data_IF_592786979597
#
_entry.id   IF_592786979597
#
_cell.length_a   1.000
_cell.length_b   1.000
_cell.length_c   1.000
_cell.angle_alpha   90.00
_cell.angle_beta   90.00
_cell.angle_gamma   90.00
#
_symmetry.space_group_name_H-M   'P 1'
#
loop_
_entity.id
_entity.type
_entity.pdbx_description
1 polymer ?
#
# COMPACT_ATOMS: atom_id res chain seq x y z
N UNK A 1 13.81 -22.57 -17.86
CA UNK A 1 15.23 -21.55 -17.08
C UNK A 1 15.15 -20.47 -18.14
N UNK A 2 14.81 -19.32 -17.38
CA UNK A 2 14.71 -17.88 -18.34
C UNK A 2 16.57 -17.87 -18.44
N UNK A 3 16.63 -16.36 -19.44
CA UNK A 3 17.83 -16.01 -19.77
C UNK A 3 18.77 -15.80 -18.48
N UNK A 4 20.13 -15.53 -18.69
CA UNK A 4 20.86 -15.51 -17.77
C UNK A 4 20.52 -13.88 -17.78
N UNK A 5 20.22 -12.67 -18.39
CA UNK A 5 19.49 -11.64 -18.30
C UNK A 5 18.62 -11.37 -17.39
N UNK A 6 17.55 -12.27 -17.13
CA UNK A 6 16.03 -12.27 -16.87
C UNK A 6 17.00 -12.44 -15.18
N UNK A 7 17.64 -13.78 -14.87
CA UNK A 7 18.29 -13.87 -13.57
C UNK A 7 18.88 -13.00 -12.91
N UNK A 8 19.60 -12.24 -13.88
CA UNK A 8 20.49 -10.92 -12.79
C UNK A 8 19.68 -9.78 -12.42
N UNK A 9 18.18 -9.92 -13.46
CA UNK A 9 17.46 -8.69 -13.03
C UNK A 9 16.19 -8.90 -11.77
N UNK A 10 16.15 -10.38 -11.15
CA UNK A 10 15.03 -10.83 -10.83
C UNK A 10 15.43 -10.97 -9.37
N UNK A 11 14.69 -9.79 -8.33
CA UNK A 11 14.92 -9.77 -6.76
C UNK A 11 14.65 -10.71 -6.08
N UNK A 12 14.53 -12.33 -6.34
CA UNK A 12 14.29 -13.49 -5.84
C UNK A 12 15.50 -13.83 -4.83
N UNK A 13 15.03 -14.13 -3.86
CA UNK A 13 16.21 -14.41 -2.71
C UNK A 13 17.31 -13.28 -2.71
N UNK A 14 17.34 -11.95 -3.26
CA UNK A 14 17.97 -11.20 -2.81
C UNK A 14 17.79 -10.79 -1.43
N UNK A 15 18.46 -10.41 -0.85
CA UNK A 15 19.05 -9.77 0.85
C UNK A 15 18.71 -8.56 0.51
N UNK A 16 18.36 -8.32 1.55
CA UNK A 16 17.81 -6.20 2.07
C UNK A 16 18.81 -5.93 2.95
N UNK A 17 19.31 -5.06 3.08
CA UNK A 17 20.05 -4.82 3.88
C UNK A 17 19.88 -2.97 4.41
N UNK A 18 19.05 -2.32 5.49
CA UNK A 18 18.64 -1.28 5.70
C UNK A 18 19.98 -0.91 7.05
N UNK A 19 20.35 0.48 6.55
CA UNK A 19 21.50 1.44 7.02
C UNK A 19 20.91 2.49 7.87
N UNK A 20 21.46 2.47 9.04
CA UNK A 20 21.20 4.19 9.86
C UNK A 20 22.41 5.03 9.38
N UNK A 21 21.69 5.99 9.50
CA UNK A 21 22.19 6.96 8.93
C UNK A 21 21.93 8.31 9.59
N UNK A 22 23.54 9.23 10.40
CA UNK A 22 23.42 10.01 11.25
C UNK A 22 23.60 10.73 10.66
N UNK A 23 22.72 11.34 9.33
CA UNK A 23 23.05 12.73 9.52
C UNK A 23 21.13 13.05 8.93
N UNK A 24 20.70 12.28 9.14
CA UNK A 24 18.87 12.41 9.14
C UNK A 24 18.90 13.40 9.84
N UNK A 25 18.01 14.84 9.07
CA UNK A 25 17.17 15.72 9.29
C UNK A 25 16.32 15.41 10.33
N UNK A 26 15.70 16.25 11.14
CA UNK A 26 14.56 15.77 11.78
C UNK A 26 13.50 15.90 10.75
N UNK A 27 12.08 15.38 11.02
CA UNK A 27 11.23 15.57 10.21
C UNK A 27 10.30 16.49 11.10
N UNK A 28 9.45 17.52 10.14
CA UNK A 28 8.82 18.58 10.45
C UNK A 28 7.56 18.52 9.73
N UNK A 29 6.32 18.59 10.73
CA UNK A 29 5.03 18.50 10.09
C UNK A 29 3.65 19.99 10.56
N UNK A 30 3.18 20.46 9.33
CA UNK A 30 2.40 21.17 9.61
C UNK A 30 1.06 20.95 9.43
N UNK A 31 0.21 20.84 10.63
CA UNK A 31 -1.35 20.41 10.16
C UNK A 31 -2.11 21.55 10.37
N UNK A 32 -3.08 21.11 9.46
CA UNK A 32 -4.58 22.20 9.71
C UNK A 32 -5.52 21.29 9.75
N UNK A 33 -6.52 21.91 10.08
CA UNK A 33 -7.64 21.09 10.03
C UNK A 33 -9.02 22.68 10.13
N UNK A 34 -10.03 22.30 9.94
CA UNK A 34 -11.44 23.00 9.47
C UNK A 34 -12.23 21.75 9.16
N UNK A 35 -13.56 22.46 10.65
CA UNK A 35 -14.44 21.88 10.95
C UNK A 35 -15.84 22.74 10.77
N UNK A 36 -16.52 21.98 10.56
CA UNK A 36 -18.56 22.26 10.57
C UNK A 36 -19.04 21.48 11.28
N UNK A 37 -20.06 22.17 12.69
CA UNK A 37 -21.06 21.03 13.19
C UNK A 37 -22.19 21.84 13.16
N UNK A 38 -23.30 20.88 12.35
CA UNK A 38 -24.80 21.54 12.41
C UNK A 38 -25.41 20.56 13.37
N UNK A 39 -26.40 21.33 13.88
CA UNK A 39 -27.21 21.05 14.45
C UNK A 39 -28.63 21.35 14.45
N UNK A 40 -29.40 20.91 13.38
CA UNK A 40 -30.79 21.75 13.24
C UNK A 40 -31.68 21.16 13.95
N UNK A 41 -31.51 20.22 14.98
CA UNK A 41 -32.55 20.04 16.04
C UNK A 41 -31.54 19.70 17.12
N UNK A 42 -32.09 18.70 18.27
CA UNK A 42 -31.73 17.73 19.34
C UNK A 42 -31.50 16.41 19.38
N UNK A 43 -32.05 16.04 17.74
CA UNK A 43 -32.16 14.53 17.61
C UNK A 43 -31.03 14.52 15.73
N UNK A 44 -30.40 15.83 15.55
CA UNK A 44 -29.28 15.32 14.37
C UNK A 44 -28.29 16.21 14.57
N UNK A 45 -26.91 15.77 14.39
CA UNK A 45 -25.90 16.64 14.64
C UNK A 45 -25.10 15.71 13.63
N UNK A 46 -24.61 16.82 12.50
CA UNK A 46 -23.69 16.72 11.13
C UNK A 46 -22.20 17.12 11.25
N UNK A 47 -21.09 16.51 11.61
CA UNK A 47 -19.97 17.07 11.56
C UNK A 47 -19.23 17.14 10.31
N UNK A 48 -18.35 17.81 9.57
CA UNK A 48 -17.67 17.90 8.27
C UNK A 48 -16.55 18.38 8.43
N UNK A 49 -14.93 17.78 8.46
CA UNK A 49 -14.31 18.55 9.04
C UNK A 49 -13.19 18.17 7.63
N UNK A 50 -12.32 18.97 7.35
CA UNK A 50 -11.27 18.64 6.18
C UNK A 50 -9.96 19.40 6.99
N UNK A 51 -8.90 18.18 6.86
CA UNK A 51 -7.72 18.15 7.35
C UNK A 51 -6.75 18.06 6.20
N UNK A 52 -5.68 18.67 6.42
CA UNK A 52 -3.82 18.87 5.36
C UNK A 52 -3.35 18.09 6.37
N UNK A 53 -2.21 17.61 6.32
CA UNK A 53 -0.69 17.07 6.81
C UNK A 53 0.33 17.18 5.65
N UNK A 54 1.20 18.43 5.95
CA UNK A 54 2.52 18.50 5.00
C UNK A 54 2.92 17.73 6.35
N UNK A 55 4.76 17.37 5.65
CA UNK A 55 5.94 16.80 6.27
C UNK A 55 7.00 16.62 5.52
N UNK A 56 7.66 17.91 5.82
CA UNK A 56 9.04 17.79 5.58
C UNK A 56 10.00 16.71 5.56
N UNK A 57 10.86 16.67 5.17
CA UNK A 57 11.93 15.24 5.55
C UNK A 57 11.73 14.39 5.77
N UNK A 58 10.99 13.68 5.38
CA UNK A 58 10.03 12.14 5.29
C UNK A 58 11.20 11.28 5.85
N UNK A 59 11.26 10.73 7.17
CA UNK A 59 12.67 9.89 6.97
C UNK A 59 12.25 8.06 6.00
N UNK A 60 12.87 7.71 5.02
CA UNK A 60 12.05 6.54 4.17
C UNK A 60 13.38 5.96 3.59
N UNK A 61 12.87 5.03 3.02
CA UNK A 61 14.20 4.63 1.68
C UNK A 61 13.61 4.69 0.63
N UNK A 62 14.80 4.86 -0.68
CA UNK A 62 14.23 4.87 -1.60
C UNK A 62 13.14 3.79 -2.39
N UNK A 63 13.61 2.17 -1.46
CA UNK A 63 13.00 1.06 -1.95
C UNK A 63 14.04 -0.05 -2.56
N UNK A 64 13.88 -1.07 -2.09
CA UNK A 64 14.31 -2.58 -2.95
C UNK A 64 14.28 -2.24 -4.11
N UNK A 65 13.26 -2.20 -4.63
CA UNK A 65 12.62 -2.68 -5.99
C UNK A 65 13.09 -1.14 -6.95
N UNK A 66 13.04 -0.02 -6.50
CA UNK A 66 13.46 1.25 -7.24
C UNK A 66 14.80 0.97 -7.36
N UNK A 67 15.38 0.15 -6.03
CA UNK A 67 17.31 0.43 -6.63
C UNK A 67 17.69 -0.44 -7.37
N UNK A 68 17.15 -1.33 -7.64
CA UNK A 68 16.90 -2.49 -8.45
C UNK A 68 16.80 -1.53 -10.07
N UNK A 69 15.65 -1.14 -10.06
CA UNK A 69 15.28 -0.81 -11.15
C UNK A 69 16.24 0.18 -12.15
N UNK A 70 16.48 0.61 -11.00
CA UNK A 70 17.42 2.29 -10.91
C UNK A 70 19.42 1.41 -11.15
N UNK A 71 19.27 0.65 -10.92
CA UNK A 71 20.70 -0.06 -11.31
C UNK A 71 20.78 -0.19 -12.59
N UNK A 72 19.44 -1.21 -13.13
CA UNK A 72 19.32 -0.90 -14.60
C UNK A 72 19.11 0.11 -15.38
N UNK A 73 18.35 1.20 -14.73
CA UNK A 73 18.57 1.79 -16.08
C UNK A 73 20.01 2.74 -16.08
N UNK A 74 21.27 2.49 -14.85
CA UNK A 74 22.30 3.36 -15.27
C UNK A 74 23.06 2.14 -15.69
N UNK A 75 23.00 0.97 -16.15
CA UNK A 75 23.76 -0.24 -17.16
C UNK A 75 22.93 0.12 -18.34
N UNK A 76 22.16 0.33 -18.43
CA UNK A 76 21.70 0.49 -19.76
C UNK A 76 22.04 2.01 -20.38
N UNK A 77 22.44 3.27 -19.58
CA UNK A 77 22.64 4.02 -19.90
C UNK A 77 24.38 3.78 -20.11
N UNK A 78 25.05 3.11 -19.35
CA UNK A 78 26.38 3.07 -19.42
C UNK A 78 26.67 2.06 -20.91
N UNK A 79 25.49 0.92 -21.00
CA UNK A 79 25.97 0.54 -22.48
C UNK A 79 26.74 -0.14 -23.00
N UNK A 80 27.17 -0.28 -23.67
CA UNK A 80 28.32 -1.51 -24.30
C UNK A 80 29.23 -0.78 -25.44
N UNK A 81 28.87 0.52 -25.06
CA UNK A 81 30.62 1.16 -26.12
C UNK A 81 30.20 1.09 -27.67
N UNK A 82 28.95 0.89 -27.90
CA UNK A 82 29.27 0.84 -29.16
C UNK A 82 29.05 -0.71 -29.99
N UNK A 83 30.18 -1.96 -29.13
CA UNK A 83 30.88 -2.88 -29.50
C UNK A 83 29.68 -4.03 -30.92
N UNK A 84 30.37 -4.07 -31.56
CA UNK A 84 29.76 -4.94 -32.68
C UNK A 84 29.62 -6.54 -32.20
N UNK A 85 30.60 -7.06 -31.44
CA UNK A 85 30.68 -8.49 -31.09
C UNK A 85 30.81 -8.46 -29.34
N UNK A 86 30.86 -9.90 -28.83
CA UNK A 86 30.22 -9.97 -27.54
C UNK A 86 32.11 -10.21 -27.04
N UNK A 87 32.82 -10.57 -27.57
CA UNK A 87 34.22 -9.89 -27.22
C UNK A 87 34.79 -8.55 -27.25
N UNK A 88 34.32 -7.59 -27.66
CA UNK A 88 34.18 -6.00 -27.64
C UNK A 88 33.67 -5.71 -26.55
N UNK A 89 32.09 -6.04 -26.49
CA UNK A 89 31.36 -6.00 -25.51
C UNK A 89 32.03 -6.38 -23.89
N UNK A 90 32.61 -7.38 -23.90
CA UNK A 90 33.13 -7.83 -22.34
C UNK A 90 34.39 -7.12 -22.58
N UNK A 91 34.90 -7.09 -23.26
CA UNK A 91 36.31 -5.65 -23.28
C UNK A 91 36.10 -4.60 -22.87
N UNK A 92 35.13 -3.84 -23.26
CA UNK A 92 34.57 -2.71 -22.83
C UNK A 92 33.85 -2.35 -21.25
N UNK A 93 33.24 -3.71 -21.02
CA UNK A 93 32.40 -4.18 -19.84
C UNK A 93 33.64 -4.12 -18.50
N UNK A 94 34.41 -4.76 -18.69
CA UNK A 94 35.84 -4.67 -18.09
C UNK A 94 36.36 -3.70 -17.85
N UNK A 95 36.56 -2.90 -19.01
CA UNK A 95 37.56 -1.66 -19.19
C UNK A 95 36.66 -0.88 -18.40
N UNK A 96 35.57 -0.14 -18.10
CA UNK A 96 34.48 0.56 -17.49
C UNK A 96 34.41 0.11 -16.07
N UNK A 97 34.87 -1.01 -15.59
CA UNK A 97 34.83 -1.68 -14.12
C UNK A 97 33.13 -1.86 -14.02
N UNK A 98 32.14 -1.98 -14.80
CA UNK A 98 30.94 -2.11 -14.58
C UNK A 98 30.94 -3.84 -14.15
N UNK A 99 31.87 -5.06 -14.23
CA UNK A 99 31.30 -5.91 -13.35
C UNK A 99 31.44 -5.94 -11.63
N UNK A 100 32.15 -4.54 -11.22
CA UNK A 100 31.97 -4.04 -10.03
C UNK A 100 30.60 -4.85 -9.29
N UNK A 101 30.64 -5.48 -8.45
CA UNK A 101 29.87 -5.78 -7.34
C UNK A 101 28.81 -4.14 -6.64
N UNK A 102 29.82 -3.40 -6.74
CA UNK A 102 29.52 -1.80 -5.98
C UNK A 102 29.09 -0.99 -7.23
N UNK A 103 29.03 -1.54 -8.64
CA UNK A 103 28.33 -0.29 -9.64
C UNK A 103 26.88 0.47 -8.80
N UNK A 104 27.65 1.84 -9.74
CA UNK A 104 26.10 2.74 -9.22
C UNK A 104 26.26 3.11 -7.80
N UNK A 105 27.27 2.48 -6.93
CA UNK A 105 26.61 2.87 -5.15
C UNK A 105 26.55 4.19 -4.93
N UNK A 106 27.79 5.21 -5.78
CA UNK A 106 27.54 6.74 -5.47
C UNK A 106 26.28 7.13 -6.11
N UNK A 107 25.90 6.77 -6.93
CA UNK A 107 25.14 7.46 -7.77
C UNK A 107 23.37 7.17 -7.37
N UNK A 108 23.73 6.11 -6.01
CA UNK A 108 22.56 5.88 -5.12
C UNK A 108 22.52 6.42 -3.81
N UNK A 109 23.35 7.27 -3.62
CA UNK A 109 23.39 7.86 -2.16
C UNK A 109 23.86 6.81 -1.31
N UNK A 110 24.65 5.73 -1.33
CA UNK A 110 25.13 5.29 -0.66
C UNK A 110 24.39 3.26 -0.59
N UNK A 111 23.15 3.82 -1.38
CA UNK A 111 22.52 2.72 -1.68
C UNK A 111 23.12 1.60 -2.78
N UNK A 112 23.50 0.82 -3.00
CA UNK A 112 23.98 -0.21 -4.13
C UNK A 112 23.40 -1.57 -4.11
N UNK A 113 23.47 -2.51 -5.28
CA UNK A 113 23.30 -3.72 -5.78
C UNK A 113 24.27 -4.38 -5.60
N UNK A 114 24.56 -5.38 -4.83
CA UNK A 114 25.75 -6.15 -4.95
C UNK A 114 25.07 -7.19 -5.87
N UNK A 115 26.29 -7.97 -6.20
CA UNK A 115 25.89 -8.51 -7.41
C UNK A 115 27.47 -9.90 -7.25
N UNK A 116 26.10 -11.30 -7.55
CA UNK A 116 27.77 -12.39 -7.61
C UNK A 116 29.46 -12.04 -8.31
N UNK A 117 29.81 -12.66 -7.84
CA UNK A 117 31.91 -12.02 -8.37
C UNK A 117 31.90 -12.28 -9.78
N UNK A 118 31.27 -13.47 -10.19
CA UNK A 118 31.43 -13.72 -11.65
C UNK A 118 30.14 -13.39 -12.77
N UNK A 119 30.72 -12.27 -13.35
CA UNK A 119 29.19 -11.97 -13.94
C UNK A 119 29.53 -12.64 -15.65
N UNK A 120 30.56 -12.82 -15.68
CA UNK A 120 29.95 -13.69 -17.24
C UNK A 120 29.94 -15.03 -16.75
N UNK A 121 29.55 -15.60 -15.43
CA UNK A 121 28.99 -17.04 -15.60
C UNK A 121 27.51 -17.33 -15.65
N UNK A 122 26.56 -16.03 -15.69
CA UNK A 122 25.21 -15.68 -16.31
C UNK A 122 25.37 -14.75 -17.73
N UNK A 123 26.71 -15.46 -18.25
CA UNK A 123 25.99 -14.25 -19.17
C UNK A 123 25.57 -15.33 -20.57
N UNK A 124 24.68 -14.69 -21.48
CA UNK A 124 23.85 -14.84 -22.82
C UNK A 124 23.95 -13.79 -23.90
N UNK A 125 23.55 -14.22 -24.83
CA UNK A 125 23.12 -13.49 -26.10
C UNK A 125 21.97 -12.15 -25.74
N UNK A 126 21.55 -12.63 -24.60
CA UNK A 126 20.50 -11.68 -24.45
C UNK A 126 20.83 -10.23 -23.64
N UNK A 127 22.28 -10.02 -23.13
CA UNK A 127 22.92 -9.31 -22.72
C UNK A 127 23.63 -7.87 -23.70
N UNK A 128 24.05 -9.25 -24.86
CA UNK A 128 23.92 -8.42 -26.14
C UNK A 128 23.30 -7.69 -27.58
N UNK A 129 22.28 -8.55 -27.43
CA UNK A 129 21.14 -7.75 -27.89
C UNK A 129 20.58 -6.47 -27.18
N UNK A 130 20.11 -6.92 -25.70
CA UNK A 130 20.34 -5.20 -24.83
C UNK A 130 20.65 -4.54 -24.73
N UNK A 131 21.93 -4.11 -25.15
CA UNK A 131 23.25 -3.39 -24.89
C UNK A 131 23.39 -3.22 -23.65
N UNK A 132 23.62 -3.97 -22.52
CA UNK A 132 23.71 -4.26 -21.48
C UNK A 132 24.89 -4.81 -21.23
N UNK A 133 25.99 -4.71 -20.30
CA UNK A 133 26.71 -5.40 -19.62
C UNK A 133 26.57 -6.44 -18.80
N UNK A 134 26.88 -7.44 -18.93
CA UNK A 134 26.60 -8.90 -17.88
C UNK A 134 26.91 -8.40 -16.40
N UNK A 135 25.77 -8.62 -15.55
CA UNK A 135 26.12 -7.85 -14.03
C UNK A 135 26.09 -9.13 -12.78
N UNK A 136 25.74 -10.07 -13.50
CA UNK A 136 25.41 -11.07 -12.51
C UNK A 136 24.33 -11.31 -11.85
N UNK A 137 23.66 -12.47 -11.02
CA UNK A 137 22.83 -12.10 -10.09
C UNK A 137 22.22 -11.22 -8.86
N UNK A 138 21.57 -11.07 -8.82
CA UNK A 138 21.68 -9.94 -7.41
C UNK A 138 21.37 -10.24 -6.04
N UNK A 139 22.10 -10.41 -5.33
CA UNK A 139 22.65 -10.83 -4.17
C UNK A 139 22.47 -9.98 -2.86
N UNK A 140 22.71 -8.64 -2.63
CA UNK A 140 22.44 -8.55 -1.88
C UNK A 140 21.64 -6.69 -2.38
N UNK A 141 20.91 -6.09 -1.70
CA UNK A 141 20.42 -4.71 -1.62
C UNK A 141 20.76 -3.61 -0.04
N UNK A 142 21.63 -3.06 -0.65
CA UNK A 142 22.24 -1.96 0.79
C UNK A 142 21.65 -0.37 0.62
N UNK A 143 20.26 -0.05 1.17
CA UNK A 143 19.99 1.04 1.39
C UNK A 143 20.15 1.67 2.65
N UNK A 144 20.53 3.01 2.59
CA UNK A 144 20.50 3.79 3.70
C UNK A 144 19.41 5.01 4.32
N UNK A 145 18.80 4.59 5.28
CA UNK A 145 17.96 5.78 5.43
C UNK A 145 17.73 6.96 5.25
N UNK A 146 17.25 7.82 4.74
CA UNK A 146 17.38 9.25 3.37
C UNK A 146 16.51 10.36 4.54
N UNK A 147 16.11 11.36 4.38
CA UNK A 147 15.92 12.25 4.17
C UNK A 147 14.58 12.19 2.78
N UNK A 148 13.42 12.36 2.55
CA UNK A 148 12.91 12.23 1.25
C UNK A 148 12.53 13.76 1.08
N UNK A 149 11.82 13.81 0.19
CA UNK A 149 11.12 15.15 -0.05
C UNK A 149 9.85 14.73 0.96
N UNK A 150 9.15 16.50 0.61
CA UNK A 150 7.88 16.79 1.17
C UNK A 150 6.28 15.42 1.02
N UNK A 151 5.93 15.39 1.87
CA UNK A 151 4.90 14.25 1.83
C UNK A 151 3.35 15.46 2.20
N UNK A 152 2.54 15.31 1.46
CA UNK A 152 1.02 15.87 1.57
C UNK A 152 0.08 14.78 1.49
N UNK A 153 -0.18 14.71 2.68
CA UNK A 153 -1.56 14.15 3.05
C UNK A 153 -3.05 14.97 3.25
N UNK A 154 -4.04 14.90 2.76
CA UNK A 154 -5.41 15.89 3.04
C UNK A 154 -6.48 15.03 2.67
N UNK A 155 -7.24 15.62 3.55
CA UNK A 155 -8.41 14.40 3.81
C UNK A 155 -9.99 15.09 4.08
N UNK A 156 -11.30 14.85 4.12
CA UNK A 156 -12.82 14.73 4.42
C UNK A 156 -13.13 14.14 5.28
N UNK A 157 -13.71 14.26 6.56
CA UNK A 157 -14.75 13.55 7.57
C UNK A 157 -15.61 13.91 7.56
N UNK A 158 -16.85 13.13 7.12
CA UNK A 158 -18.36 13.17 7.43
C UNK A 158 -18.42 12.54 8.58
N UNK A 159 -19.24 12.57 9.18
CA UNK A 159 -19.77 12.43 10.45
C UNK A 159 -21.63 12.75 10.72
N UNK A 160 -22.79 11.75 11.04
CA UNK A 160 -24.19 12.15 10.82
C UNK A 160 -24.50 11.35 11.93
N UNK A 161 -24.88 11.84 12.83
CA UNK A 161 -25.04 11.10 14.20
C UNK A 161 -26.84 11.64 14.47
N UNK A 162 -28.17 10.53 14.00
CA UNK A 162 -29.19 10.99 14.57
C UNK A 162 -29.99 9.99 15.35
N UNK A 163 -30.48 10.47 16.79
CA UNK A 163 -31.33 9.52 17.63
C UNK A 163 -32.72 10.45 17.32
N UNK A 164 -33.66 9.05 17.23
CA UNK A 164 -34.99 9.87 17.89
C UNK A 164 -36.05 8.40 17.77
N UNK A 165 -36.76 9.05 18.62
CA UNK A 165 -38.05 7.81 19.27
C UNK A 165 -38.59 7.94 18.06
N UNK A 166 -39.89 6.55 18.47
CA UNK A 166 -40.50 5.95 17.71
C UNK A 166 -41.91 4.94 18.91
N UNK A 167 -43.12 4.89 18.36
CA UNK A 167 -43.60 3.80 18.94
C UNK A 167 -43.52 2.59 18.79
N UNK A 168 -42.53 1.74 18.07
CA UNK A 168 -41.74 1.12 18.52
C UNK A 168 -40.78 0.82 18.85
N UNK A 169 -39.80 2.18 19.10
CA UNK A 169 -38.69 1.71 20.06
C UNK A 169 -37.91 3.34 19.79
N UNK A 170 -36.53 2.91 20.12
CA UNK A 170 -35.91 4.05 20.12
C UNK A 170 -34.70 3.92 19.05
N UNK A 171 -34.18 4.52 18.37
CA UNK A 171 -33.02 4.17 16.79
C UNK A 171 -31.57 5.44 17.57
N UNK A 172 -30.73 4.80 17.59
CA UNK A 172 -29.76 5.72 17.46
C UNK A 172 -28.95 5.33 15.54
N UNK A 173 -28.51 6.30 14.84
CA UNK A 173 -28.21 6.34 13.90
C UNK A 173 -26.83 6.82 13.90
N UNK A 174 -25.57 6.17 12.90
CA UNK A 174 -24.16 7.03 13.39
C UNK A 174 -23.48 6.39 12.08
N UNK A 175 -23.39 7.37 10.62
CA UNK A 175 -22.88 7.24 9.73
C UNK A 175 -21.99 7.84 9.87
N UNK A 176 -20.29 7.29 9.17
CA UNK A 176 -19.47 8.05 8.97
C UNK A 176 -18.34 7.68 7.94
N UNK A 177 -17.89 8.73 7.27
CA UNK A 177 -17.25 8.74 5.97
C UNK A 177 -15.94 9.21 6.14
N UNK A 178 -14.81 8.49 5.65
CA UNK A 178 -13.68 9.12 5.90
C UNK A 178 -12.98 9.33 4.45
N UNK A 179 -12.27 10.26 3.54
CA UNK A 179 -12.33 10.57 2.18
C UNK A 179 -10.66 10.70 2.72
N UNK A 180 -9.35 10.17 1.65
CA UNK A 180 -8.20 10.96 1.28
C UNK A 180 -8.45 11.46 0.30
N UNK A 181 -8.30 12.71 0.11
CA UNK A 181 -8.11 13.82 -1.11
C UNK A 181 -7.33 13.60 -1.79
N UNK A 182 -5.65 13.44 -0.66
CA UNK A 182 -4.65 13.27 -1.17
C UNK A 182 -3.64 12.68 -0.54
N UNK A 183 -2.37 11.80 -1.29
CA UNK A 183 -1.79 11.50 -0.57
C UNK A 183 -0.40 11.29 -1.64
N UNK A 184 0.39 12.03 -1.44
CA UNK A 184 1.46 12.63 -2.53
C UNK A 184 2.97 12.40 -1.56
N UNK A 185 3.86 11.46 -2.55
CA UNK A 185 5.24 12.38 -1.87
C UNK A 185 5.64 12.61 -2.94
N UNK A 186 6.89 13.56 -2.49
CA UNK A 186 7.46 14.22 -3.44
C UNK A 186 8.41 13.62 -4.48
N UNK A 187 8.47 13.35 -5.55
CA UNK A 187 9.21 12.49 -6.34
C UNK A 187 10.84 12.95 -6.30
N UNK A 188 11.76 11.95 -6.00
CA UNK A 188 12.63 12.23 -6.08
C UNK A 188 13.54 11.99 -7.26
N UNK A 189 14.90 12.67 -7.75
CA UNK A 189 15.10 13.12 -8.92
C UNK A 189 15.22 11.46 -9.49
N UNK A 190 15.97 10.34 -8.56
CA UNK A 190 16.24 8.79 -9.07
C UNK A 190 14.72 8.71 -9.52
N UNK A 191 13.89 8.77 -9.17
CA UNK A 191 12.27 8.36 -9.03
C UNK A 191 12.16 9.09 -10.53
N UNK A 192 12.21 10.42 -10.79
CA UNK A 192 11.88 11.23 -11.84
C UNK A 192 12.81 10.49 -13.21
N UNK A 193 14.23 9.78 -13.01
CA UNK A 193 14.87 9.46 -13.76
C UNK A 193 14.40 8.14 -14.74
N UNK A 194 13.92 7.43 -13.87
CA UNK A 194 13.12 5.96 -13.92
C UNK A 194 12.00 5.69 -14.51
N UNK A 195 10.79 6.97 -14.41
CA UNK A 195 9.87 7.51 -14.89
C UNK A 195 9.58 8.43 -16.24
N UNK A 196 10.96 8.87 -16.15
CA UNK A 196 11.31 9.32 -17.93
C UNK A 196 11.54 8.18 -18.61
N UNK A 197 12.10 7.40 -17.91
CA UNK A 197 13.00 5.94 -18.91
C UNK A 197 11.43 5.28 -19.19
N UNK A 198 10.36 5.24 -18.74
CA UNK A 198 9.15 4.23 -18.84
C UNK A 198 8.41 4.71 -19.51
N UNK A 199 8.59 6.36 -19.76
CA UNK A 199 7.68 7.23 -20.95
C UNK A 199 8.37 7.92 -21.73
N UNK A 200 9.77 7.29 -22.08
CA UNK A 200 10.49 7.57 -23.39
C UNK A 200 10.61 5.99 -23.82
N UNK A 201 10.02 4.47 -23.01
CA UNK A 201 10.11 3.55 -23.96
C UNK A 201 11.85 2.91 -23.56
N UNK A 202 12.35 3.54 -22.51
CA UNK A 202 14.05 2.93 -22.64
C UNK A 202 13.32 1.97 -21.35
N UNK A 203 12.91 1.77 -20.44
CA UNK A 203 12.22 0.66 -19.56
C UNK A 203 10.89 0.09 -20.39
N UNK A 204 10.57 -0.93 -19.84
CA UNK A 204 9.00 -1.05 -20.19
C UNK A 204 7.93 -0.54 -19.42
N UNK A 205 7.64 -0.61 -19.85
CA UNK A 205 5.70 0.32 -19.69
C UNK A 205 5.15 -0.03 -18.30
N UNK A 206 5.61 -1.46 -18.29
CA UNK A 206 4.97 -2.44 -16.76
C UNK A 206 6.31 -2.38 -15.45
N UNK A 207 7.04 -1.73 -16.09
CA UNK A 207 8.70 -1.05 -14.85
C UNK A 207 7.46 -0.45 -13.80
N UNK A 208 7.63 -1.26 -12.42
CA UNK A 208 6.83 -0.60 -11.04
C UNK A 208 8.47 0.54 -10.53
N UNK A 209 7.47 1.47 -9.94
CA UNK A 209 8.22 2.25 -9.40
C UNK A 209 7.32 2.68 -7.83
N UNK A 210 7.71 2.65 -6.89
CA UNK A 210 6.89 2.33 -5.50
C UNK A 210 7.39 3.74 -4.60
N UNK A 211 6.31 3.87 -3.95
CA UNK A 211 6.91 5.15 -2.59
C UNK A 211 6.69 6.38 -2.91
N UNK A 212 6.26 7.18 -4.42
CA UNK A 212 6.39 8.07 -4.74
C UNK A 212 5.32 8.54 -5.48
N UNK A 213 5.07 10.00 -5.73
CA UNK A 213 3.75 10.52 -6.35
C UNK A 213 2.48 10.23 -5.64
N UNK A 214 1.63 9.90 -6.64
CA UNK A 214 0.23 10.08 -5.91
C UNK A 214 -0.05 8.35 -4.76
N UNK A 215 0.25 8.59 -3.68
CA UNK A 215 0.06 7.12 -3.05
C UNK A 215 -1.39 6.50 -2.32
N UNK A 216 -2.40 7.13 -3.08
CA UNK A 216 -3.39 6.95 -2.51
C UNK A 216 -4.33 5.62 -3.36
N UNK A 217 -5.48 4.99 -2.71
CA UNK A 217 -5.93 3.65 -3.21
C UNK A 217 -4.81 2.67 -3.56
N UNK A 218 -3.47 2.49 -2.51
CA UNK A 218 -2.67 1.31 -2.93
C UNK A 218 -2.38 0.30 -1.50
N UNK A 219 -2.01 -1.02 -1.81
CA UNK A 219 -1.97 -1.70 -1.27
C UNK A 219 -1.03 -1.20 0.27
N UNK A 220 0.16 -0.78 0.12
CA UNK A 220 1.14 -0.15 1.15
C UNK A 220 -0.01 0.86 1.82
N UNK A 221 -0.94 2.00 1.51
CA UNK A 221 -1.27 3.21 2.15
C UNK A 221 -2.89 2.87 2.26
N UNK A 222 -3.17 1.74 1.60
CA UNK A 222 -4.87 1.52 1.80
C UNK A 222 -5.88 2.64 0.87
N UNK A 223 -7.24 2.26 0.93
CA UNK A 223 -7.79 2.57 0.77
C UNK A 223 -7.85 4.35 0.75
N UNK A 224 -8.63 5.16 -0.39
CA UNK A 224 -8.55 6.34 -0.27
C UNK A 224 -10.14 6.62 0.28
N UNK A 225 -11.12 5.66 0.52
CA UNK A 225 -12.46 5.88 1.38
C UNK A 225 -12.98 4.83 2.19
N UNK A 226 -13.17 4.94 3.20
CA UNK A 226 -14.04 4.15 4.44
C UNK A 226 -14.92 4.68 4.69
N UNK A 227 -16.43 3.49 4.45
CA UNK A 227 -17.59 4.04 4.89
C UNK A 227 -17.85 3.12 6.12
N UNK A 228 -18.85 3.84 7.87
CA UNK A 228 -19.45 2.87 8.86
C UNK A 228 -20.57 3.50 8.91
N UNK A 229 -21.54 2.52 8.70
CA UNK A 229 -23.04 2.62 9.36
C UNK A 229 -22.96 1.82 10.81
N UNK A 230 -23.73 2.72 11.60
CA UNK A 230 -24.36 1.97 13.07
C UNK A 230 -25.91 2.28 13.07
N UNK A 231 -26.48 1.62 12.63
CA UNK A 231 -27.68 1.64 13.23
C UNK A 231 -27.85 0.53 14.86
N UNK A 232 -28.25 1.45 15.61
CA UNK A 232 -28.63 0.64 17.49
C UNK A 232 -30.22 0.69 16.96
N UNK A 233 -31.32 0.08 17.78
CA UNK A 233 -32.63 0.01 18.54
C UNK A 233 -32.54 -0.62 19.51
N UNK A 234 -33.63 -0.20 20.38
CA UNK A 234 -34.11 -0.26 21.58
C UNK A 234 -35.44 -0.09 22.25
N UNK A 235 -36.06 -1.52 22.67
CA UNK A 235 -37.27 -1.28 22.98
C UNK A 235 -37.70 -2.35 24.22
N UNK A 236 -37.49 -1.47 25.91
CA UNK A 236 -37.63 -2.46 26.72
C UNK A 236 -36.40 -3.62 26.93
N UNK A 237 -36.85 -4.49 26.61
CA UNK A 237 -36.10 -5.59 27.01
C UNK A 237 -35.43 -5.88 25.60
N UNK A 238 -36.10 -5.86 24.63
CA UNK A 238 -35.40 -5.85 23.32
C UNK A 238 -34.21 -4.64 22.80
N UNK A 239 -33.24 -4.97 21.80
CA UNK A 239 -32.28 -4.16 21.43
C UNK A 239 -31.79 -4.87 20.50
N UNK A 240 -31.46 -4.51 19.14
CA UNK A 240 -30.91 -4.51 18.17
C UNK A 240 -29.63 -4.04 17.59
N UNK A 241 -28.55 -4.36 17.09
CA UNK A 241 -27.47 -3.48 16.43
C UNK A 241 -27.34 -4.02 14.34
N UNK A 242 -27.19 -2.87 13.91
CA UNK A 242 -26.68 -3.32 12.98
C UNK A 242 -25.61 -2.16 12.83
N UNK A 243 -24.79 -2.59 12.20
CA UNK A 243 -22.81 -2.40 11.78
C UNK A 243 -22.64 -2.97 10.90
N UNK A 244 -22.33 -1.97 9.28
CA UNK A 244 -21.53 -2.18 7.94
C UNK A 244 -20.25 -1.21 7.99
N UNK A 245 -18.87 -1.84 7.19
CA UNK A 245 -17.94 -1.07 6.92
C UNK A 245 -17.99 -1.22 5.26
N UNK A 246 -17.68 -0.77 4.86
CA UNK A 246 -17.08 -0.55 3.39
C UNK A 246 -16.13 0.20 3.62
N UNK A 247 -14.95 -0.69 3.05
CA UNK A 247 -13.46 -0.47 2.14
C UNK A 247 -13.67 0.05 0.88
N UNK A 248 -13.46 0.87 0.36
CA UNK A 248 -12.72 1.64 -1.19
C UNK A 248 -12.20 0.78 -1.80
N UNK A 249 -12.61 1.02 -3.39
CA UNK A 249 -11.21 0.48 -3.99
C UNK A 249 -9.80 0.62 -3.85
N UNK A 250 -8.97 -0.31 -5.05
CA UNK A 250 -7.42 -0.42 -4.07
C UNK A 250 -6.94 -0.46 -5.33
N UNK A 251 -5.38 0.02 -6.08
CA UNK A 251 -4.93 -0.25 -7.15
C UNK A 251 -3.68 -1.31 -6.20
N UNK A 252 -3.62 -2.38 -6.97
CA UNK A 252 -2.75 -3.62 -7.39
C UNK A 252 -1.71 -3.03 -8.18
N UNK A 253 -0.30 -3.12 -7.72
CA UNK A 253 0.77 -2.17 -8.01
C UNK A 253 1.46 -2.98 -8.29
N UNK A 254 1.16 -4.14 -7.82
CA UNK A 254 2.45 -5.12 -8.53
C UNK A 254 1.69 -5.79 -9.49
N UNK A 255 0.44 -5.86 -10.01
CA UNK A 255 -0.11 -6.38 -10.90
C UNK A 255 -0.58 -5.39 -12.23
N UNK A 256 0.19 -5.60 -13.34
CA UNK A 256 -0.22 -4.56 -14.59
C UNK A 256 -0.30 -5.23 -15.79
N UNK A 257 -0.97 -4.73 -16.92
CA UNK A 257 -1.17 -5.42 -18.19
C UNK A 257 -0.09 -4.86 -18.61
N UNK A 258 0.38 -5.45 -20.31
CA UNK A 258 1.28 -5.15 -21.15
C UNK A 258 1.32 -3.92 -21.56
N UNK A 259 0.27 -2.66 -21.47
CA UNK A 259 -0.11 -1.33 -21.57
C UNK A 259 -0.03 -0.46 -20.40
N UNK A 260 0.39 -1.25 -19.23
CA UNK A 260 0.95 -0.44 -17.78
C UNK A 260 -0.45 -0.23 -17.15
N UNK A 261 -1.44 -0.60 -17.50
CA UNK A 261 -2.67 -0.84 -16.84
C UNK A 261 -2.74 -1.35 -15.95
N UNK A 262 -3.39 -0.47 -14.30
CA UNK A 262 -2.76 -1.27 -13.18
C UNK A 262 -4.37 -2.18 -12.67
N UNK A 263 -4.25 -3.46 -12.12
CA UNK A 263 -5.46 -4.61 -11.56
C UNK A 263 -5.70 -2.96 -10.70
N UNK A 264 -7.44 -2.80 -10.92
CA UNK A 264 -8.20 -2.37 -9.68
C UNK A 264 -8.74 -3.54 -8.92
N UNK A 265 -9.09 -3.39 -7.74
CA UNK A 265 -9.16 -4.12 -6.28
C UNK A 265 -10.27 -3.87 -6.42
N UNK A 266 -11.86 -4.62 -6.40
CA UNK A 266 -13.52 -3.86 -6.20
C UNK A 266 -13.43 -3.29 -4.76
N UNK A 267 -14.04 -2.91 -3.91
CA UNK A 267 -14.87 -2.07 -2.86
C UNK A 267 -15.43 -3.18 -2.66
N UNK A 268 -15.14 -3.64 -0.76
CA UNK A 268 -15.76 -4.55 -0.13
C UNK A 268 -16.55 -4.17 1.09
N UNK A 269 -17.69 -4.74 1.45
CA UNK A 269 -18.59 -4.11 2.39
C UNK A 269 -19.18 -5.08 3.10
N UNK A 270 -18.66 -5.49 4.22
CA UNK A 270 -19.31 -6.24 5.67
C UNK A 270 -20.07 -5.78 6.04
N UNK A 271 -21.34 -6.46 6.51
CA UNK A 271 -22.22 -6.21 7.48
C UNK A 271 -22.17 -7.23 8.58
N UNK A 272 -23.12 -6.56 10.12
CA UNK A 272 -22.91 -6.92 11.40
C UNK A 272 -24.30 -6.97 11.97
N UNK A 273 -25.01 -8.06 12.26
CA UNK A 273 -26.35 -7.94 12.73
C UNK A 273 -26.12 -8.55 14.54
N UNK A 274 -26.30 -7.86 15.44
CA UNK A 274 -26.63 -8.62 17.07
C UNK A 274 -28.19 -8.00 17.30
N UNK A 275 -28.99 -9.20 17.94
CA UNK A 275 -29.92 -9.02 18.74
C UNK A 275 -29.99 -9.72 20.03
N UNK A 276 -30.78 -8.83 20.89
CA UNK A 276 -30.36 -8.94 22.17
C UNK A 276 -31.85 -9.35 22.96
N UNK A 277 -32.21 -10.24 23.74
CA UNK A 277 -33.23 -9.97 24.96
C UNK A 277 -32.52 -10.17 26.40
N UNK A 278 -33.13 -9.46 27.28
CA UNK A 278 -32.98 -9.11 28.48
C UNK A 278 -34.28 -9.94 29.12
N UNK A 279 -34.30 -10.62 30.32
CA UNK A 279 -35.21 -11.36 30.67
C UNK A 279 -34.51 -11.94 32.57
N UNK A 280 -35.81 -12.30 33.07
CA UNK A 280 -35.80 -12.71 34.96
C UNK A 280 -35.54 -14.46 34.38
N UNK A 281 -34.35 -14.96 34.87
CA UNK A 281 -34.03 -16.49 35.01
C UNK A 281 -33.98 -16.60 36.46
N UNK A 282 -34.66 -17.25 36.91
CA UNK A 282 -34.77 -18.11 38.41
C UNK A 282 -33.99 -16.92 39.52
N UNK A 283 -34.63 -15.55 39.39
CA UNK A 283 -34.91 -14.37 40.17
C UNK A 283 -33.44 -13.40 39.87
N UNK A 284 -32.73 -13.64 38.68
CA UNK A 284 -31.56 -13.40 38.21
C UNK A 284 -31.79 -12.81 36.95
N UNK A 285 -30.86 -11.79 36.85
CA UNK A 285 -31.07 -10.71 35.57
C UNK A 285 -30.21 -11.67 34.11
N UNK A 286 -30.91 -12.09 33.11
CA UNK A 286 -30.14 -12.53 31.84
C UNK A 286 -30.53 -11.62 31.19
N UNK A 287 -29.26 -11.93 30.25
CA UNK A 287 -29.51 -11.82 28.20
C UNK A 287 -28.87 -12.85 27.57
N UNK A 288 -29.88 -12.42 26.35
CA UNK A 288 -29.57 -13.65 25.26
C UNK A 288 -29.01 -12.66 24.51
N UNK A 289 -28.26 -13.02 23.38
CA UNK A 289 -27.59 -12.32 22.20
C UNK A 289 -27.36 -13.42 21.21
N UNK A 290 -27.80 -12.60 19.85
CA UNK A 290 -27.54 -13.99 18.62
C UNK A 290 -26.72 -12.69 17.72
N UNK A 291 -25.47 -13.14 17.29
CA UNK A 291 -24.74 -12.00 16.77
C UNK A 291 -24.44 -12.99 14.85
N UNK A 292 -24.69 -12.23 14.05
CA UNK A 292 -24.33 -12.50 12.42
C UNK A 292 -23.44 -11.76 12.64
N UNK A 293 -21.85 -12.01 12.19
CA UNK A 293 -21.12 -11.36 11.31
C UNK A 293 -20.87 -11.76 10.02
N UNK A 294 -21.05 -10.71 9.28
CA UNK A 294 -20.99 -10.57 7.69
C UNK A 294 -21.70 -11.48 7.11
N UNK A 295 -23.41 -10.80 7.42
CA UNK A 295 -24.54 -11.41 7.16
C UNK A 295 -24.29 -11.69 5.72
N UNK A 296 -24.00 -11.17 4.84
CA UNK A 296 -23.86 -10.92 3.23
C UNK A 296 -22.91 -12.52 3.13
N UNK A 297 -22.14 -13.24 3.65
CA UNK A 297 -20.99 -13.88 3.23
C UNK A 297 -20.13 -13.48 2.37
N UNK A 298 -20.15 -11.97 2.78
CA UNK A 298 -18.92 -11.16 1.34
C UNK A 298 -17.72 -12.37 1.18
N UNK A 299 -16.65 -12.43 0.47
CA UNK A 299 -15.22 -12.81 0.42
C UNK A 299 -14.26 -11.75 0.23
N UNK A 300 -13.03 -11.35 0.22
CA UNK A 300 -12.15 -10.70 0.39
C UNK A 300 -11.77 -10.72 -1.51
N UNK A 301 -11.52 -9.26 -2.06
CA UNK A 301 -11.59 -9.24 -3.32
C UNK A 301 -10.46 -10.18 -3.39
N UNK A 302 -9.95 -10.58 -4.63
CA UNK A 302 -8.77 -10.74 -5.43
C UNK A 302 -7.63 -9.53 -5.51
N UNK A 303 -6.27 -10.34 -5.18
CA UNK A 303 -5.34 -9.04 -5.38
C UNK A 303 -3.93 -10.12 -4.88
N UNK A 304 -3.16 -9.77 -5.52
CA UNK A 304 -1.67 -10.29 -5.68
C UNK A 304 -0.99 -10.31 -4.25
N UNK A 305 -2.11 -10.92 -2.96
CA UNK A 305 -1.31 -10.99 -1.94
C UNK A 305 -1.37 -12.32 -1.54
N UNK A 306 -0.10 -12.56 -0.36
CA UNK A 306 0.17 -14.08 0.09
C UNK A 306 -0.42 -14.89 0.13
N UNK A 307 -1.57 -14.79 0.64
CA UNK A 307 -3.50 -15.19 0.42
C UNK A 307 -4.34 -15.20 -0.26
N UNK A 308 -3.89 -14.28 -1.54
CA UNK A 308 -4.80 -14.54 -2.82
C UNK A 308 -5.48 -12.72 -2.64
N UNK A 309 -5.04 -12.18 -1.27
CA UNK A 309 -5.51 -10.91 -0.94
C UNK A 309 -5.19 -10.07 -0.49
N UNK A 310 -5.25 -8.98 0.23
CA UNK A 310 -4.72 -7.97 1.17
C UNK A 310 -5.25 -8.38 2.35
N UNK A 311 -4.52 -9.35 3.34
CA UNK A 311 -5.30 -9.20 4.85
C UNK A 311 -5.05 -8.07 5.30
N UNK A 312 -3.96 -7.32 5.29
CA UNK A 312 -3.79 -5.71 5.93
C UNK A 312 -5.16 -4.88 6.36
N UNK A 313 -6.06 -5.41 5.08
CA UNK A 313 -6.74 -4.22 4.23
C UNK A 313 -8.03 -5.03 4.71
N UNK A 314 -8.27 -6.08 3.91
CA UNK A 314 -9.61 -6.93 3.77
C UNK A 314 -9.33 -8.21 4.52
N UNK A 315 -10.93 -8.80 5.07
CA UNK A 315 -11.03 -9.68 6.15
C UNK A 315 -11.49 -11.05 5.03
N UNK A 316 -11.17 -12.10 5.45
CA UNK A 316 -11.98 -13.20 4.43
C UNK A 316 -12.52 -14.33 5.29
N UNK A 317 -13.18 -14.01 6.49
CA UNK A 317 -13.63 -15.09 6.99
C UNK A 317 -14.94 -15.82 6.62
N UNK A 318 -15.54 -14.83 6.02
CA UNK A 318 -16.65 -15.08 5.44
C UNK A 318 -17.90 -15.29 6.89
N UNK A 319 -19.25 -15.73 7.15
CA UNK A 319 -20.04 -15.39 8.07
C UNK A 319 -19.82 -16.30 9.51
N UNK A 320 -19.89 -15.79 9.95
CA UNK A 320 -20.01 -16.08 11.93
C UNK A 320 -21.03 -16.07 12.34
N UNK A 321 -21.96 -17.12 13.15
CA UNK A 321 -22.83 -17.21 14.45
C UNK A 321 -21.93 -17.25 15.64
N UNK A 322 -22.65 -16.26 16.65
CA UNK A 322 -22.80 -16.41 17.92
C UNK A 322 -23.43 -16.26 18.92
N UNK A 323 -24.08 -17.07 19.70
CA UNK A 323 -24.63 -16.85 20.91
C UNK A 323 -24.16 -17.28 22.02
N UNK A 324 -24.45 -15.90 23.35
CA UNK A 324 -24.17 -15.50 24.55
C UNK A 324 -25.06 -15.21 25.33
N UNK A 325 -25.18 -15.98 26.20
CA UNK A 325 -26.19 -15.91 27.82
C UNK A 325 -25.15 -15.38 28.22
N UNK A 326 -25.44 -13.91 29.11
CA UNK A 326 -25.46 -14.03 30.00
C UNK A 326 -25.76 -13.68 31.56
N UNK A 327 -25.77 -13.82 32.62
CA UNK A 327 -26.27 -14.12 33.83
C UNK A 327 -25.57 -12.80 35.08
N UNK A 328 -26.30 -12.56 35.85
CA UNK A 328 -25.89 -11.29 36.94
C UNK A 328 -26.18 -12.44 38.28
N UNK A 329 -25.23 -12.71 38.47
CA UNK A 329 -25.67 -13.83 40.23
C UNK A 329 -25.61 -12.85 41.40
#
# INVERSE_FOLDING_TARGET
SGSGFANDYTISNTLHFRLGNPDLLPEESDNATFGVVITPNDSLTVTVDSWSIEKDNTIGLFGRNNSSVYDLLLRIQQGIGGATTVAEMLAFCEGKNVFNSEFGKYALDGSYVLRDADPTASYDDDFFNAGICPAGQQDTITEPYQNLALRTVEGTDIAVYYDFETSIGDFSVTLQTSMTDKFEQTPSAKYQAVAAAVADGTLPAYTSIEGFGDLRNNENVGTDRKDTLRVNYRNGDWGASLSALRVGELLDNGVKSDDGQVYEIPSMTTANLSVYKKFTLNGNDARLRLMVRNIADERAPLADGWFGFYSDIHRDEGRHYYLDLRMDF
#
